data_IF_658219641011
#
_entry.id   IF_658219641011
#
_cell.length_a   1.000
_cell.length_b   1.000
_cell.length_c   1.000
_cell.angle_alpha   90.00
_cell.angle_beta   90.00
_cell.angle_gamma   90.00
#
_symmetry.space_group_name_H-M   'P 1'
#
loop_
_entity.id
_entity.type
_entity.pdbx_description
1 polymer ?
#
# COMPACT_ATOMS: atom_id res chain seq x y z
N UNK A 1 8.73 7.31 -22.57
CA UNK A 1 8.21 6.44 -22.09
C UNK A 1 8.51 4.88 -22.08
N UNK A 2 8.85 4.19 -21.17
CA UNK A 2 8.87 2.50 -21.35
C UNK A 2 7.70 2.19 -20.75
N UNK A 3 7.30 0.83 -21.74
CA UNK A 3 6.78 0.10 -21.11
C UNK A 3 7.17 -1.21 -20.63
N UNK A 4 6.84 -1.44 -19.25
CA UNK A 4 7.49 -2.67 -18.68
C UNK A 4 6.04 -3.78 -19.04
N UNK A 5 7.15 -5.13 -19.47
CA UNK A 5 6.25 -6.18 -19.67
C UNK A 5 7.21 -7.40 -19.31
N UNK A 6 6.34 -8.42 -18.46
CA UNK A 6 6.78 -9.50 -18.13
C UNK A 6 8.13 -9.36 -17.04
N UNK A 7 8.17 -7.91 -15.84
CA UNK A 7 8.51 -7.43 -15.63
C UNK A 7 9.16 -8.59 -14.17
N UNK A 8 10.11 -8.96 -13.92
CA UNK A 8 10.89 -9.73 -12.80
C UNK A 8 11.87 -9.32 -12.24
N UNK A 9 10.95 -8.76 -10.66
CA UNK A 9 12.42 -8.04 -9.93
C UNK A 9 12.99 -8.84 -8.87
N UNK A 10 12.68 -10.11 -8.88
CA UNK A 10 13.97 -10.82 -8.27
C UNK A 10 15.17 -10.81 -9.63
N UNK A 11 15.08 -10.63 -10.63
CA UNK A 11 16.53 -10.96 -11.36
C UNK A 11 17.26 -10.08 -11.68
N UNK A 12 16.45 -8.62 -10.80
CA UNK A 12 17.33 -7.43 -11.50
C UNK A 12 17.69 -6.80 -10.38
N UNK A 13 19.51 -6.86 -10.74
CA UNK A 13 20.23 -6.26 -9.48
C UNK A 13 20.19 -5.11 -9.01
N UNK A 14 19.28 -3.94 -9.81
CA UNK A 14 19.15 -2.83 -9.40
C UNK A 14 17.67 -2.32 -7.88
N UNK A 15 17.17 -3.76 -7.86
CA UNK A 15 15.82 -4.14 -7.34
C UNK A 15 16.20 -4.09 -5.72
N UNK A 16 15.02 -2.84 -4.98
CA UNK A 16 15.19 -3.53 -3.65
C UNK A 16 14.38 -4.37 -2.77
N UNK A 17 14.68 -4.80 -1.85
CA UNK A 17 13.94 -5.16 -0.81
C UNK A 17 13.41 -4.19 0.71
N UNK A 18 12.37 -4.07 0.36
CA UNK A 18 11.75 -2.92 1.44
C UNK A 18 9.96 -3.89 1.76
N UNK A 19 9.76 -2.92 2.87
CA UNK A 19 8.79 -2.93 3.98
C UNK A 19 8.23 -1.78 4.19
N UNK A 20 6.93 -1.59 4.21
CA UNK A 20 6.22 -0.99 4.09
C UNK A 20 5.89 -0.27 5.85
N UNK A 21 6.35 0.73 6.26
CA UNK A 21 6.32 0.79 7.31
C UNK A 21 5.74 2.69 8.07
N UNK A 22 4.43 2.79 7.94
CA UNK A 22 3.51 3.52 7.86
C UNK A 22 2.58 3.46 9.16
N UNK A 23 2.52 4.25 10.15
CA UNK A 23 1.75 4.09 11.27
C UNK A 23 0.11 4.83 10.56
N UNK A 24 -0.83 4.56 10.99
CA UNK A 24 -1.82 4.93 10.65
C UNK A 24 -2.52 4.89 11.98
N UNK A 25 -4.16 5.96 11.90
CA UNK A 25 -5.31 5.88 12.93
C UNK A 25 -6.31 5.21 12.69
N UNK A 26 -6.71 4.42 13.26
CA UNK A 26 -8.08 3.62 12.95
C UNK A 26 -8.86 4.00 14.22
N UNK A 27 -9.65 3.72 13.43
CA UNK A 27 -11.28 3.85 13.63
C UNK A 27 -12.25 2.84 13.41
N UNK A 28 -12.76 2.24 14.17
CA UNK A 28 -14.02 0.81 13.69
C UNK A 28 -15.34 1.41 13.68
N UNK A 29 -15.97 0.90 12.58
CA UNK A 29 -17.48 1.72 12.61
C UNK A 29 -18.29 0.85 13.23
N UNK A 30 -19.30 1.48 13.70
CA UNK A 30 -20.75 1.02 14.70
C UNK A 30 -21.96 1.03 13.81
N UNK A 31 -21.91 1.63 12.62
CA UNK A 31 -22.84 2.04 11.69
C UNK A 31 -22.33 1.68 10.07
N UNK A 32 -23.52 1.29 9.30
CA UNK A 32 -22.77 1.91 8.16
C UNK A 32 -22.58 3.09 7.51
N UNK A 33 -21.99 3.53 6.83
CA UNK A 33 -22.17 4.92 6.59
C UNK A 33 -21.06 5.42 5.12
N UNK A 34 -20.25 6.35 4.91
CA UNK A 34 -19.86 6.47 3.86
C UNK A 34 -18.81 7.59 4.13
N UNK A 35 -17.31 7.50 3.18
CA UNK A 35 -16.18 8.35 3.97
C UNK A 35 -15.07 9.09 2.50
N UNK A 36 -15.06 9.58 2.10
CA UNK A 36 -14.18 9.93 0.51
C UNK A 36 -13.05 9.67 0.69
N UNK A 37 -12.46 8.67 0.11
CA UNK A 37 -11.03 8.48 -0.10
C UNK A 37 -10.76 9.17 -1.70
N UNK A 38 -8.97 8.75 -1.36
CA UNK A 38 -8.40 9.33 -2.81
C UNK A 38 -9.39 8.64 -4.21
N UNK A 39 -9.84 7.85 -3.86
CA UNK A 39 -10.45 7.37 -5.41
C UNK A 39 -11.77 7.40 -5.96
N UNK A 40 -12.20 8.38 -4.46
CA UNK A 40 -13.47 8.73 -4.40
C UNK A 40 -14.44 8.05 -2.95
N UNK A 41 -15.85 7.76 -3.00
CA UNK A 41 -16.30 7.28 -2.12
C UNK A 41 -16.35 6.08 -1.55
N UNK A 42 -15.97 5.83 -0.59
CA UNK A 42 -16.21 4.50 -0.18
C UNK A 42 -17.16 4.36 1.08
N UNK A 43 -18.24 2.95 1.09
CA UNK A 43 -19.18 2.57 1.94
C UNK A 43 -19.08 1.81 3.09
N UNK A 44 -19.15 1.94 4.21
CA UNK A 44 -18.50 0.99 5.15
C UNK A 44 -19.87 0.39 6.02
N UNK A 45 -19.95 -0.14 6.57
CA UNK A 45 -20.36 -1.22 7.21
C UNK A 45 -19.78 -1.59 8.73
N UNK A 46 -20.71 -1.61 9.51
CA UNK A 46 -20.30 -1.82 11.57
C UNK A 46 -19.25 -2.96 10.99
N UNK A 47 -18.23 -2.67 11.65
CA UNK A 47 -17.06 -3.93 12.18
C UNK A 47 -16.07 -3.21 11.15
N UNK A 48 -16.45 -2.72 10.04
CA UNK A 48 -14.92 -1.85 9.21
C UNK A 48 -14.04 -1.51 9.54
N UNK A 49 -12.75 -1.40 9.07
CA UNK A 49 -12.00 -0.54 9.83
C UNK A 49 -11.95 0.95 9.10
N UNK A 50 -11.51 1.96 9.64
CA UNK A 50 -11.48 3.55 8.64
C UNK A 50 -10.40 4.20 9.28
N UNK A 51 -9.62 3.92 8.13
CA UNK A 51 -8.16 4.35 8.36
C UNK A 51 -7.60 5.62 7.97
N UNK A 52 -7.19 6.36 8.69
CA UNK A 52 -6.57 7.95 8.34
C UNK A 52 -5.17 7.38 7.98
N UNK A 53 -4.35 7.98 7.28
CA UNK A 53 -3.07 8.41 6.88
C UNK A 53 -2.66 9.00 7.89
N UNK A 54 -1.23 9.48 8.14
CA UNK A 54 -0.71 10.88 8.54
C UNK A 54 -0.62 11.77 7.54
N UNK A 55 -0.86 11.61 6.28
CA UNK A 55 -0.98 12.98 5.46
C UNK A 55 -2.78 13.57 5.32
N UNK A 56 -3.68 12.38 6.04
CA UNK A 56 -5.05 12.89 6.23
C UNK A 56 -5.79 11.78 5.49
N UNK A 57 -5.28 11.11 4.56
CA UNK A 57 -5.94 10.26 3.73
C UNK A 57 -6.75 9.37 4.11
N UNK A 58 -8.15 9.00 3.75
CA UNK A 58 -9.09 8.20 3.94
C UNK A 58 -9.37 6.79 3.59
N UNK A 59 -9.47 5.71 3.74
CA UNK A 59 -9.98 4.67 3.48
C UNK A 59 -10.94 3.36 4.22
N UNK A 60 -11.22 2.60 3.85
CA UNK A 60 -11.51 1.51 4.00
C UNK A 60 -11.14 0.41 4.18
N UNK A 61 -11.02 -0.51 5.19
CA UNK A 61 -10.59 -1.74 4.71
C UNK A 61 -11.91 -2.81 5.77
N UNK A 62 -12.08 -4.11 5.38
CA UNK A 62 -12.81 -4.89 5.69
C UNK A 62 -12.10 -5.76 7.24
N UNK A 63 -12.73 -5.88 8.37
CA UNK A 63 -11.98 -6.39 9.50
C UNK A 63 -10.99 -7.54 8.51
N UNK A 64 -11.70 -8.48 8.27
CA UNK A 64 -10.95 -9.45 7.87
C UNK A 64 -9.29 -9.35 7.48
N UNK A 65 -9.57 -8.39 6.61
CA UNK A 65 -8.54 -7.79 5.66
C UNK A 65 -7.21 -6.86 6.74
N UNK A 66 -7.94 -6.06 7.75
CA UNK A 66 -7.41 -5.52 8.94
C UNK A 66 -7.07 -6.58 9.49
N UNK A 67 -7.41 -7.63 9.67
CA UNK A 67 -7.01 -8.61 10.98
C UNK A 67 -5.41 -9.14 10.56
N UNK A 68 -5.20 -9.18 8.86
CA UNK A 68 -4.49 -10.01 7.90
C UNK A 68 -3.82 -9.51 8.24
N UNK A 69 -3.59 -7.74 7.97
CA UNK A 69 -2.52 -6.90 7.51
C UNK A 69 -1.71 -5.64 8.49
N UNK A 70 -2.82 -5.84 9.78
CA UNK A 70 -2.39 -4.57 10.57
C UNK A 70 -2.14 -5.00 11.89
N UNK A 71 -1.19 -4.36 12.57
CA UNK A 71 -0.91 -4.93 13.97
C UNK A 71 -0.71 -3.44 15.10
N UNK A 72 -1.17 -3.50 16.24
CA UNK A 72 -0.93 -2.54 16.84
C UNK A 72 0.57 -1.86 17.18
N UNK A 73 0.04 -0.37 16.88
CA UNK A 73 1.44 0.27 16.60
C UNK A 73 2.09 0.38 18.22
N UNK A 74 1.41 0.27 19.19
CA UNK A 74 1.82 0.75 20.69
C UNK A 74 1.95 -1.30 21.28
N UNK A 75 2.20 -1.43 22.29
CA UNK A 75 1.80 -2.77 22.82
C UNK A 75 0.67 -2.88 24.17
N UNK A 76 0.15 -1.23 24.14
CA UNK A 76 -0.69 -1.24 25.23
C UNK A 76 -1.68 -1.60 24.67
N UNK A 77 -2.19 -0.95 23.35
CA UNK A 77 -3.51 -1.05 22.51
C UNK A 77 -3.83 -2.48 22.32
N UNK A 78 -5.10 -3.22 22.62
CA UNK A 78 -5.39 -4.66 22.23
C UNK A 78 -5.74 -4.22 20.57
N UNK A 79 -5.60 -5.44 19.59
CA UNK A 79 -6.00 -5.31 18.32
C UNK A 79 -7.18 -5.57 18.53
N UNK A 80 -8.12 -4.87 17.79
CA UNK A 80 -9.76 -4.99 17.65
C UNK A 80 -10.38 -3.25 18.14
N UNK A 81 -9.41 -2.41 19.34
CA UNK A 81 -9.76 -1.53 19.41
C UNK A 81 -8.87 -0.29 19.17
N UNK A 82 -9.70 0.93 19.13
CA UNK A 82 -9.12 2.39 17.82
C UNK A 82 -7.81 2.40 18.43
N UNK A 83 -7.03 3.59 17.92
CA UNK A 83 -5.87 3.57 17.97
C UNK A 83 -4.85 3.61 17.10
N UNK A 84 -3.58 3.54 17.10
CA UNK A 84 -2.67 3.47 16.03
C UNK A 84 -1.90 2.51 15.82
N UNK A 85 -2.23 1.80 14.14
CA UNK A 85 -1.87 0.70 13.50
C UNK A 85 -0.64 0.92 12.90
N UNK A 86 0.15 -0.18 12.57
CA UNK A 86 1.20 -0.42 11.51
C UNK A 86 1.01 -1.50 10.38
N UNK A 87 1.53 -1.48 9.49
CA UNK A 87 1.84 -2.74 8.61
C UNK A 87 2.31 -4.31 8.97
N UNK A 88 1.92 -4.60 8.90
CA UNK A 88 2.46 -6.10 9.21
C UNK A 88 3.68 -6.09 8.25
N UNK A 89 5.22 -6.60 8.51
CA UNK A 89 6.46 -6.43 7.74
C UNK A 89 5.83 -7.35 6.82
N UNK A 90 5.95 -6.67 5.76
CA UNK A 90 5.57 -7.90 4.39
C UNK A 90 6.84 -7.49 3.10
N UNK A 91 8.30 -8.16 3.26
CA UNK A 91 8.99 -7.91 2.11
C UNK A 91 8.60 -7.67 0.35
N UNK A 92 8.68 -6.67 -0.21
CA UNK A 92 8.68 -6.60 -1.35
C UNK A 92 9.41 -5.93 -2.29
N UNK A 93 9.53 -6.24 -3.27
CA UNK A 93 10.58 -5.88 -4.44
C UNK A 93 10.40 -3.92 -5.05
N UNK A 94 11.18 -3.18 -5.08
CA UNK A 94 10.93 -2.04 -5.42
C UNK A 94 12.11 -1.52 -6.56
N UNK A 95 12.01 -0.89 -7.22
CA UNK A 95 13.07 -0.45 -8.25
C UNK A 95 12.80 0.96 -8.67
N UNK A 96 13.40 2.20 -8.46
CA UNK A 96 13.32 3.31 -9.03
C UNK A 96 13.63 3.59 -10.35
N UNK A 97 12.45 3.90 -10.88
CA UNK A 97 13.11 4.37 -12.35
C UNK A 97 13.01 5.75 -12.69
N UNK A 98 14.14 6.18 -13.57
CA UNK A 98 14.84 7.68 -14.09
C UNK A 98 13.96 7.89 -15.05
N UNK A 99 12.82 7.58 -15.64
CA UNK A 99 12.25 8.20 -17.18
C UNK A 99 10.94 7.38 -16.55
N UNK A 100 10.05 8.25 -17.43
CA UNK A 100 8.55 7.65 -17.30
C UNK A 100 8.41 6.25 -17.93
N UNK A 101 7.25 5.62 -17.03
CA UNK A 101 7.08 4.27 -17.78
C UNK A 101 5.47 3.72 -17.60
N UNK A 102 5.43 2.74 -17.72
CA UNK A 102 4.02 2.45 -17.60
C UNK A 102 4.17 0.62 -17.42
N UNK A 103 2.84 0.11 -16.75
CA UNK A 103 2.87 -0.91 -16.24
C UNK A 103 1.65 -1.94 -15.82
N UNK A 104 1.06 -2.58 -16.83
CA UNK A 104 -0.42 -3.63 -16.27
C UNK A 104 0.13 -3.96 -14.46
N UNK A 105 -1.17 -3.55 -14.10
CA UNK A 105 -1.10 -4.27 -12.43
C UNK A 105 -1.09 -5.67 -12.32
N UNK A 106 -1.53 -6.51 -13.11
CA UNK A 106 -1.44 -7.88 -13.07
C UNK A 106 -0.44 -8.79 -14.21
N UNK A 107 -0.02 -9.65 -14.57
CA UNK A 107 0.23 -10.11 -15.44
C UNK A 107 -0.59 -10.53 -16.33
N UNK A 108 -2.18 -11.36 -15.71
CA UNK A 108 -3.33 -11.39 -16.16
C UNK A 108 -4.03 -10.31 -16.93
N UNK A 109 -3.62 -8.88 -16.68
CA UNK A 109 -4.14 -7.90 -17.42
C UNK A 109 -4.62 -6.61 -16.32
N UNK A 110 -5.67 -5.90 -16.81
CA UNK A 110 -6.36 -5.39 -15.87
C UNK A 110 -6.32 -3.93 -15.63
N UNK A 111 -5.69 -2.84 -14.62
CA UNK A 111 -5.44 -1.32 -15.03
C UNK A 111 -3.87 -1.36 -15.64
N UNK A 112 -3.45 -0.13 -16.49
CA UNK A 112 -2.37 -0.08 -16.70
C UNK A 112 -2.09 1.41 -15.99
N UNK A 113 -1.05 1.01 -15.43
CA UNK A 113 -0.49 2.05 -13.83
C UNK A 113 0.68 3.31 -14.86
N UNK A 114 1.13 4.61 -14.56
CA UNK A 114 1.66 5.27 -14.77
C UNK A 114 2.30 5.67 -14.23
N UNK A 115 4.23 5.66 -14.13
CA UNK A 115 5.08 6.22 -13.38
C UNK A 115 5.93 7.52 -14.04
N UNK A 116 6.08 8.14 -13.10
CA UNK A 116 7.44 9.12 -13.95
C UNK A 116 8.70 8.94 -13.23
N UNK A 117 9.26 9.89 -14.02
CA UNK A 117 10.96 9.74 -13.48
C UNK A 117 11.05 9.62 -12.05
N UNK A 118 11.74 9.17 -11.06
CA UNK A 118 11.69 9.30 -9.97
C UNK A 118 11.08 8.43 -8.91
N UNK A 119 9.71 7.81 -9.86
CA UNK A 119 8.74 6.96 -8.98
C UNK A 119 9.51 5.60 -9.28
N UNK A 120 8.47 4.80 -8.31
CA UNK A 120 9.53 3.50 -7.75
C UNK A 120 8.09 2.28 -8.31
N UNK A 121 8.40 1.22 -9.08
CA UNK A 121 7.67 -0.17 -9.64
C UNK A 121 8.14 -0.87 -8.51
N UNK A 122 6.78 -1.40 -8.04
CA UNK A 122 6.70 -2.41 -7.00
C UNK A 122 6.51 -3.87 -7.49
N UNK A 123 7.10 -4.97 -7.40
CA UNK A 123 6.43 -6.10 -6.93
C UNK A 123 5.84 -6.55 -5.80
N UNK A 124 5.25 -7.05 -5.90
CA UNK A 124 4.30 -7.46 -4.29
C UNK A 124 4.31 -8.79 -4.29
N UNK A 125 4.07 -9.46 -5.53
CA UNK A 125 4.44 -10.77 -5.65
C UNK A 125 4.80 -11.36 -7.22
N UNK A 126 4.94 -12.28 -7.96
CA UNK A 126 5.23 -12.73 -9.03
C UNK A 126 3.66 -12.09 -9.91
N UNK A 127 3.78 -11.42 -10.75
CA UNK A 127 2.74 -11.12 -11.94
C UNK A 127 1.55 -9.83 -11.39
N UNK A 128 2.03 -9.40 -9.84
CA UNK A 128 1.64 -8.16 -9.14
C UNK A 128 2.04 -7.16 -8.64
N UNK A 129 1.73 -5.61 -9.56
CA UNK A 129 3.11 -4.69 -9.24
C UNK A 129 2.00 -3.46 -9.16
N UNK A 130 2.76 -2.64 -8.70
CA UNK A 130 2.25 -1.46 -8.01
C UNK A 130 2.76 -0.06 -8.72
N UNK A 131 2.89 1.54 -9.06
CA UNK A 131 3.63 2.46 -8.72
C UNK A 131 3.29 2.98 -7.68
N UNK A 132 4.57 3.75 -7.14
CA UNK A 132 4.15 4.14 -5.60
C UNK A 132 5.55 5.63 -6.12
N UNK A 133 4.44 6.90 -5.81
CA UNK A 133 5.08 8.07 -5.96
C UNK A 133 6.49 8.46 -5.43
N UNK A 134 7.38 8.93 -5.73
CA UNK A 134 8.35 8.82 -4.51
C UNK A 134 8.31 9.56 -3.68
N UNK A 135 7.72 10.73 -3.51
CA UNK A 135 7.38 11.00 -2.08
C UNK A 135 6.63 10.49 -1.27
N UNK A 136 5.90 9.77 -1.32
CA UNK A 136 5.37 8.56 -0.51
C UNK A 136 5.94 7.21 -0.65
N UNK A 137 6.93 6.70 -1.48
CA UNK A 137 7.98 5.86 -0.90
C UNK A 137 8.54 6.50 0.03
N UNK A 138 9.35 7.21 0.06
CA UNK A 138 10.12 8.03 1.12
C UNK A 138 9.55 8.12 2.80
N UNK A 139 8.49 8.54 2.48
CA UNK A 139 7.70 8.65 3.85
C UNK A 139 7.26 7.38 4.24
N UNK A 140 6.93 6.28 3.72
CA UNK A 140 6.03 4.78 3.81
C UNK A 140 7.12 3.46 3.79
N UNK A 141 8.29 3.53 3.21
CA UNK A 141 8.84 2.11 2.83
C UNK A 141 9.95 2.35 3.50
N UNK A 142 11.38 1.56 3.95
CA UNK A 142 12.16 1.22 4.14
C UNK A 142 12.82 0.21 3.94
N UNK A 143 14.21 -0.20 3.53
CA UNK A 143 14.71 -0.99 2.94
C UNK A 143 14.36 -2.24 4.32
N UNK A 144 14.72 -3.40 4.18
CA UNK A 144 14.39 -4.69 4.46
C UNK A 144 15.83 -5.39 4.95
N UNK A 145 16.19 -5.77 5.89
CA UNK A 145 17.45 -6.01 6.21
C UNK A 145 17.28 -7.86 6.33
#
# INVERSE_FOLDING_TARGET
>A
MIALEHLDLRADPAAQRVVKDETVMVEFATQEGELMSLEGPNRYAPGDALITSSGGERWVVSRERFDAKYLPAVPSLPHGEAGPYRNRPVVVLAKPMNEAFSIARSAAGGDVLHGTAGDWVMQYAPGDYGVVKAERFAKVYRRAH
#
